data_IF_164149763478
#
_entry.id   IF_164149763478
#
_cell.length_a   1.000
_cell.length_b   1.000
_cell.length_c   1.000
_cell.angle_alpha   90.00
_cell.angle_beta   90.00
_cell.angle_gamma   90.00
#
_symmetry.space_group_name_H-M   'P 1'
#
loop_
_entity.id
_entity.type
_entity.pdbx_description
1 polymer ?
#
# COMPACT_ATOMS: atom_id res chain seq x y z
N UNK A 1 32.77 -26.24 -5.27
CA UNK A 1 32.48 -25.59 -3.98
C UNK A 1 33.57 -25.13 -3.45
N UNK A 2 33.78 -23.54 -3.20
CA UNK A 2 34.93 -23.48 -2.77
C UNK A 2 35.04 -23.43 -1.25
N UNK A 3 36.37 -24.29 -0.59
CA UNK A 3 36.98 -24.42 0.61
C UNK A 3 36.58 -23.33 1.57
N UNK A 4 36.79 -22.09 0.88
CA UNK A 4 36.24 -20.82 1.99
C UNK A 4 35.15 -20.67 2.36
N UNK A 5 33.97 -21.49 1.49
CA UNK A 5 32.58 -20.74 2.13
C UNK A 5 32.03 -21.81 2.81
N UNK A 6 33.00 -23.27 2.97
CA UNK A 6 32.90 -24.00 4.03
C UNK A 6 33.30 -23.52 5.50
N UNK A 7 34.29 -22.85 5.07
CA UNK A 7 35.13 -22.42 6.60
C UNK A 7 34.25 -21.73 6.96
N UNK A 8 33.82 -20.79 6.36
CA UNK A 8 33.11 -19.12 7.12
C UNK A 8 31.93 -19.58 7.66
N UNK A 9 31.29 -20.91 7.12
CA UNK A 9 30.08 -21.03 7.82
C UNK A 9 30.61 -21.88 9.56
N UNK A 10 31.68 -22.61 9.73
CA UNK A 10 32.12 -23.02 10.53
C UNK A 10 32.65 -22.13 11.91
N UNK A 11 33.05 -21.23 11.50
CA UNK A 11 33.71 -19.85 11.64
C UNK A 11 33.12 -19.10 12.77
N UNK A 12 31.57 -19.32 12.44
CA UNK A 12 30.25 -18.57 12.65
C UNK A 12 29.49 -19.25 13.67
N UNK A 13 30.21 -20.64 14.72
CA UNK A 13 29.48 -20.82 15.45
C UNK A 13 30.42 -20.99 16.62
N UNK A 14 30.64 -19.83 17.42
CA UNK A 14 30.92 -19.54 18.90
C UNK A 14 31.98 -20.24 18.95
N UNK A 15 33.23 -19.26 19.44
CA UNK A 15 33.96 -19.37 20.54
C UNK A 15 35.10 -20.97 21.11
N UNK A 16 36.06 -20.54 20.69
CA UNK A 16 37.55 -21.20 21.12
C UNK A 16 37.34 -22.19 22.04
N UNK A 17 36.57 -23.79 21.00
CA UNK A 17 37.74 -24.76 21.11
C UNK A 17 37.71 -25.57 20.44
N UNK A 18 38.87 -26.33 20.47
CA UNK A 18 39.32 -27.62 19.95
C UNK A 18 39.95 -27.86 18.29
N UNK A 19 40.78 -27.45 18.11
CA UNK A 19 42.09 -27.49 16.87
C UNK A 19 42.03 -28.91 16.35
N UNK A 20 41.59 -30.06 17.36
CA UNK A 20 41.00 -31.47 17.00
C UNK A 20 39.76 -32.12 16.19
N UNK A 21 39.04 -30.98 15.93
CA UNK A 21 37.92 -30.76 14.87
C UNK A 21 38.32 -30.90 13.44
N UNK A 22 39.57 -29.91 13.26
CA UNK A 22 39.81 -29.66 11.67
C UNK A 22 41.10 -30.91 11.71
N UNK A 23 41.19 -31.44 12.15
CA UNK A 23 42.52 -32.74 11.56
C UNK A 23 41.38 -33.74 11.32
N UNK A 24 40.11 -33.82 11.79
CA UNK A 24 39.08 -34.35 11.83
C UNK A 24 38.50 -34.25 9.97
N UNK A 25 38.01 -33.14 9.94
CA UNK A 25 37.73 -32.39 8.65
C UNK A 25 38.43 -32.88 7.36
N UNK A 26 39.95 -32.70 8.10
CA UNK A 26 41.12 -32.87 6.75
C UNK A 26 40.62 -34.43 5.96
N UNK A 27 40.94 -35.36 7.46
CA UNK A 27 40.55 -36.76 6.91
C UNK A 27 38.84 -37.15 6.26
N UNK A 28 38.53 -36.42 6.77
CA UNK A 28 36.45 -36.48 5.60
C UNK A 28 37.13 -36.24 4.42
N UNK A 29 37.22 -34.85 4.17
CA UNK A 29 37.88 -34.16 2.70
C UNK A 29 38.60 -35.45 1.83
N UNK A 30 40.00 -36.18 2.58
CA UNK A 30 40.49 -36.87 2.01
C UNK A 30 39.49 -37.87 1.60
N UNK A 31 38.54 -38.96 2.65
CA UNK A 31 37.94 -39.88 2.33
C UNK A 31 36.92 -39.97 1.25
N UNK A 32 36.32 -38.86 0.86
CA UNK A 32 35.55 -38.56 -0.80
C UNK A 32 36.24 -38.80 -1.95
N UNK A 33 35.56 -40.11 -2.40
CA UNK A 33 36.16 -40.16 -3.89
C UNK A 33 35.79 -39.00 -4.41
N UNK A 34 36.57 -38.21 -6.05
CA UNK A 34 35.80 -37.41 -6.32
C UNK A 34 34.79 -38.14 -7.38
N UNK A 35 33.54 -37.79 -6.80
CA UNK A 35 32.41 -38.23 -7.18
C UNK A 35 32.61 -37.90 -8.70
N UNK A 36 32.31 -38.92 -9.60
CA UNK A 36 32.48 -38.98 -10.97
C UNK A 36 31.01 -38.15 -11.72
N UNK A 37 30.65 -36.82 -12.36
CA UNK A 37 30.18 -36.66 -13.12
C UNK A 37 28.46 -37.24 -13.20
N UNK A 38 28.79 -38.46 -13.76
CA UNK A 38 27.87 -39.67 -14.05
C UNK A 38 27.32 -39.74 -12.76
N UNK A 39 27.94 -39.93 -12.24
CA UNK A 39 27.19 -40.15 -10.83
C UNK A 39 26.89 -39.31 -9.71
N UNK A 40 27.53 -37.82 -10.11
CA UNK A 40 26.66 -36.46 -9.89
C UNK A 40 25.02 -36.56 -10.32
N UNK A 41 25.27 -36.73 -11.49
CA UNK A 41 23.66 -36.60 -12.62
C UNK A 41 22.98 -37.51 -12.17
N UNK A 42 23.22 -38.98 -12.32
CA UNK A 42 22.45 -39.91 -11.49
C UNK A 42 21.71 -40.00 -10.19
N UNK A 43 22.13 -39.16 -9.72
CA UNK A 43 22.06 -38.42 -7.66
C UNK A 43 21.12 -37.35 -8.47
N UNK A 44 21.31 -36.36 -8.96
CA UNK A 44 20.73 -35.17 -9.07
C UNK A 44 19.78 -35.35 -9.77
N UNK A 45 19.50 -36.51 -10.66
CA UNK A 45 18.24 -36.53 -11.67
C UNK A 45 17.01 -37.78 -10.83
N UNK A 46 17.83 -38.66 -9.75
CA UNK A 46 16.98 -39.77 -8.98
C UNK A 46 16.41 -38.50 -8.09
N UNK A 47 16.83 -37.56 -7.47
CA UNK A 47 16.33 -36.72 -6.42
C UNK A 47 15.49 -36.04 -7.25
N UNK A 48 15.49 -35.18 -8.56
CA UNK A 48 14.64 -34.66 -8.94
C UNK A 48 13.73 -35.55 -9.50
N UNK A 49 13.48 -36.91 -10.00
CA UNK A 49 11.95 -37.55 -10.34
C UNK A 49 11.68 -37.91 -8.61
N UNK A 50 12.59 -38.15 -7.34
CA UNK A 50 11.53 -38.15 -6.36
C UNK A 50 10.56 -36.91 -5.97
N UNK A 51 11.65 -35.86 -6.03
CA UNK A 51 10.90 -34.34 -5.96
C UNK A 51 9.70 -33.93 -7.04
N UNK A 52 10.00 -34.35 -8.16
CA UNK A 52 8.82 -34.49 -9.03
C UNK A 52 7.67 -34.97 -8.98
N UNK A 53 7.75 -36.27 -8.45
CA UNK A 53 6.64 -37.56 -8.23
C UNK A 53 5.66 -37.01 -7.27
N UNK A 54 5.66 -36.21 -6.34
CA UNK A 54 4.20 -35.38 -5.57
C UNK A 54 4.33 -34.76 -6.13
N UNK A 55 4.22 -33.82 -7.43
CA UNK A 55 3.38 -32.77 -7.96
C UNK A 55 2.96 -33.30 -9.62
N UNK A 56 1.66 -33.76 -9.79
CA UNK A 56 1.93 -34.33 -10.94
C UNK A 56 2.43 -34.15 -12.18
N UNK A 57 2.64 -34.63 -13.15
CA UNK A 57 3.54 -33.80 -14.64
C UNK A 57 2.60 -33.13 -14.86
N UNK A 58 1.17 -32.66 -14.59
CA UNK A 58 0.15 -31.70 -15.35
C UNK A 58 0.46 -30.61 -14.59
N UNK A 59 0.39 -30.78 -13.26
CA UNK A 59 0.94 -29.78 -12.16
C UNK A 59 2.25 -29.29 -11.95
N UNK A 60 3.00 -29.71 -12.46
CA UNK A 60 4.88 -28.95 -12.91
C UNK A 60 4.69 -28.93 -13.91
N UNK A 61 3.58 -28.84 -15.17
CA UNK A 61 3.58 -28.03 -16.24
C UNK A 61 3.20 -27.07 -16.59
N UNK A 62 1.79 -26.71 -15.65
CA UNK A 62 1.28 -25.82 -14.95
C UNK A 62 1.94 -24.41 -13.98
N UNK A 63 2.58 -24.97 -13.35
CA UNK A 63 3.39 -24.32 -12.47
C UNK A 63 4.73 -23.87 -13.10
N UNK A 64 5.04 -24.65 -14.27
CA UNK A 64 6.42 -24.09 -15.24
C UNK A 64 6.00 -23.67 -16.04
N UNK A 65 5.09 -23.45 -16.84
CA UNK A 65 4.39 -22.55 -17.92
C UNK A 65 3.96 -21.63 -17.09
N UNK A 66 3.45 -21.45 -15.92
CA UNK A 66 2.97 -20.12 -14.96
C UNK A 66 4.50 -19.02 -14.59
N UNK A 67 5.32 -20.07 -14.30
CA UNK A 67 6.45 -19.24 -14.18
C UNK A 67 7.38 -18.97 -15.10
N UNK A 68 7.37 -19.55 -16.26
CA UNK A 68 7.79 -18.80 -17.74
C UNK A 68 7.02 -18.14 -17.95
N UNK A 69 5.65 -18.33 -17.79
CA UNK A 69 4.92 -16.61 -18.51
C UNK A 69 5.38 -15.56 -17.74
N UNK A 70 5.68 -15.43 -16.19
CA UNK A 70 6.01 -15.10 -15.42
C UNK A 70 7.40 -14.14 -15.67
N UNK A 71 8.18 -15.10 -16.20
CA UNK A 71 9.77 -14.59 -16.75
C UNK A 71 9.72 -14.05 -18.23
N UNK A 72 8.85 -14.98 -18.86
CA UNK A 72 8.35 -13.97 -20.35
C UNK A 72 8.01 -12.54 -20.09
N UNK A 73 7.33 -12.44 -19.10
CA UNK A 73 6.46 -10.69 -18.78
C UNK A 73 7.74 -10.20 -18.33
N UNK A 74 8.88 -10.80 -17.40
CA UNK A 74 10.06 -10.16 -16.56
C UNK A 74 11.45 -10.14 -18.12
N UNK A 75 11.05 -10.46 -19.32
CA UNK A 75 11.90 -10.43 -19.94
C UNK A 75 11.82 -9.39 -21.42
N UNK A 76 10.33 -9.20 -21.56
CA UNK A 76 9.83 -8.39 -22.61
C UNK A 76 10.00 -7.07 -22.22
N UNK A 77 10.74 -6.93 -21.19
CA UNK A 77 11.09 -5.21 -21.48
C UNK A 77 12.51 -5.17 -22.28
N UNK A 78 13.44 -6.43 -22.78
CA UNK A 78 14.44 -6.43 -23.57
C UNK A 78 14.18 -7.47 -24.91
N UNK A 79 14.12 -7.23 -26.17
CA UNK A 79 14.85 -7.80 -27.03
C UNK A 79 16.03 -8.67 -26.94
N UNK A 80 16.18 -10.08 -27.61
CA UNK A 80 14.49 -11.12 -26.81
C UNK A 80 15.79 -12.55 -26.71
N UNK A 81 14.46 -13.83 -26.15
CA UNK A 81 14.93 -14.90 -26.02
C UNK A 81 14.89 -15.94 -27.14
N UNK A 82 15.70 -15.08 -28.22
CA UNK A 82 15.82 -15.74 -29.58
C UNK A 82 14.32 -15.58 -30.51
N UNK A 83 13.27 -14.96 -29.98
CA UNK A 83 11.95 -15.21 -31.03
C UNK A 83 12.15 -13.88 -31.96
N UNK A 84 13.15 -13.28 -31.94
CA UNK A 84 13.47 -12.62 -33.49
C UNK A 84 13.30 -13.37 -35.09
N UNK A 85 13.44 -14.72 -34.59
CA UNK A 85 13.29 -15.36 -35.42
C UNK A 85 11.32 -15.80 -36.04
N UNK A 86 11.42 -15.15 -35.43
CA UNK A 86 9.27 -14.82 -36.07
C UNK A 86 9.11 -13.86 -36.51
N UNK A 87 8.28 -13.75 -37.63
CA UNK A 87 7.89 -12.25 -37.91
C UNK A 87 7.12 -11.52 -36.92
N UNK A 88 5.83 -12.28 -36.27
CA UNK A 88 5.29 -11.93 -35.40
C UNK A 88 5.50 -11.21 -33.98
N UNK A 89 7.16 -11.56 -33.67
CA UNK A 89 7.61 -10.33 -32.82
C UNK A 89 8.79 -9.39 -33.49
N UNK A 90 8.73 -9.49 -34.99
CA UNK A 90 9.20 -8.86 -35.10
C UNK A 90 8.89 -7.52 -36.24
N UNK A 91 7.38 -7.27 -36.34
CA UNK A 91 6.71 -6.72 -37.18
C UNK A 91 5.71 -5.96 -35.35
N UNK A 92 6.34 -4.50 -34.97
CA UNK A 92 5.51 -3.75 -33.76
C UNK A 92 3.93 -4.03 -33.41
N UNK A 93 3.15 -3.68 -34.69
CA UNK A 93 2.01 -3.77 -34.59
C UNK A 93 1.65 -5.39 -34.21
N UNK A 94 2.56 -6.53 -34.35
CA UNK A 94 1.84 -7.63 -34.43
C UNK A 94 2.47 -8.15 -32.50
N UNK A 95 2.76 -7.46 -32.33
CA UNK A 95 3.97 -7.47 -30.88
C UNK A 95 2.75 -7.12 -30.04
N UNK A 96 2.27 -5.65 -30.34
CA UNK A 96 1.27 -5.28 -29.56
C UNK A 96 -0.40 -5.80 -29.80
N UNK A 97 -0.80 -6.26 -30.68
CA UNK A 97 -2.09 -6.91 -30.78
C UNK A 97 -1.60 -8.31 -29.24
N UNK A 98 -0.88 -8.99 -29.92
CA UNK A 98 0.09 -10.25 -28.88
C UNK A 98 -0.04 -9.94 -27.49
N UNK A 99 0.34 -8.85 -26.98
CA UNK A 99 0.28 -8.44 -25.93
C UNK A 99 -0.69 -7.73 -25.64
N UNK A 100 -1.52 -7.03 -26.32
CA UNK A 100 -3.15 -7.00 -25.73
C UNK A 100 -3.99 -8.46 -25.51
N UNK A 101 -3.73 -9.09 -26.71
CA UNK A 101 -4.54 -10.32 -26.17
C UNK A 101 -3.92 -11.15 -25.08
N UNK A 102 -2.55 -10.66 -24.27
CA UNK A 102 -2.22 -11.17 -23.34
C UNK A 102 -2.68 -10.52 -21.88
N UNK A 103 -3.05 -9.32 -21.95
CA UNK A 103 -3.78 -8.75 -20.93
C UNK A 103 -5.03 -8.82 -21.15
N UNK A 104 -5.55 -9.08 -21.99
CA UNK A 104 -7.12 -9.66 -21.71
C UNK A 104 -7.39 -10.85 -21.36
N UNK A 105 -6.17 -11.54 -21.59
CA UNK A 105 -6.56 -13.48 -21.02
C UNK A 105 -5.85 -13.41 -19.28
N UNK A 106 -5.33 -12.46 -19.30
CA UNK A 106 -4.57 -13.09 -17.92
C UNK A 106 -4.30 -11.72 -17.21
N UNK A 107 -4.93 -10.82 -17.42
CA UNK A 107 -4.92 -9.40 -16.06
C UNK A 107 -6.69 -9.25 -16.06
N UNK A 108 -7.35 -10.50 -15.45
CA UNK A 108 -8.08 -10.53 -14.68
C UNK A 108 -8.07 -10.62 -13.13
N UNK A 109 -9.44 -10.22 -12.83
CA UNK A 109 -9.38 -9.54 -11.22
C UNK A 109 -8.85 -10.89 -10.23
N UNK A 110 -8.91 -12.08 -10.79
CA UNK A 110 -8.08 -12.82 -9.73
C UNK A 110 -6.73 -12.59 -9.89
N UNK A 111 -5.98 -12.60 -10.68
CA UNK A 111 -4.25 -12.20 -11.21
C UNK A 111 -3.89 -11.38 -10.22
N UNK A 112 -4.39 -9.97 -10.31
CA UNK A 112 -3.50 -9.10 -9.68
C UNK A 112 -3.89 -9.05 -8.34
N UNK A 113 -5.02 -9.31 -7.89
CA UNK A 113 -4.74 -9.76 -6.14
C UNK A 113 -4.30 -11.05 -5.40
N UNK A 114 -3.43 -11.57 -6.47
CA UNK A 114 -3.10 -13.01 -6.14
C UNK A 114 -1.52 -12.18 -4.96
N UNK A 115 -1.14 -12.75 -3.65
CA UNK A 115 -0.65 -12.18 -2.89
C UNK A 115 1.22 -12.47 -3.09
N UNK A 116 1.23 -13.14 -4.39
CA UNK A 116 2.35 -13.93 -4.45
C UNK A 116 3.30 -13.01 -5.59
N UNK A 117 2.72 -11.97 -6.02
CA UNK A 117 3.44 -10.68 -6.64
C UNK A 117 4.51 -9.68 -5.65
N UNK A 118 5.75 -9.83 -6.61
CA UNK A 118 6.50 -9.13 -5.74
C UNK A 118 5.89 -7.63 -6.08
N UNK A 119 6.04 -6.57 -5.70
CA UNK A 119 5.79 -5.22 -5.76
C UNK A 119 7.06 -4.50 -7.12
N UNK A 120 7.81 -4.50 -7.27
CA UNK A 120 9.09 -4.78 -7.92
C UNK A 120 7.83 -5.45 -9.52
N UNK A 121 7.29 -6.11 -9.44
CA UNK A 121 6.88 -6.65 -11.01
C UNK A 121 5.47 -6.59 -11.38
N UNK A 122 5.27 -5.91 -10.11
CA UNK A 122 3.39 -4.75 -10.16
C UNK A 122 3.94 -3.88 -10.68
N UNK A 123 4.97 -2.83 -10.53
CA UNK A 123 5.41 -1.73 -11.01
C UNK A 123 5.57 -1.65 -12.40
N UNK A 124 6.80 -2.69 -12.56
CA UNK A 124 7.07 -2.93 -14.19
C UNK A 124 6.39 -3.00 -15.03
N UNK A 125 4.88 -4.11 -14.28
CA UNK A 125 3.60 -4.00 -15.41
C UNK A 125 3.09 -2.81 -15.67
N UNK A 126 2.69 -1.82 -14.40
CA UNK A 126 1.90 -0.24 -14.43
C UNK A 126 3.18 0.38 -15.70
N UNK A 127 4.04 0.40 -15.29
CA UNK A 127 5.53 1.10 -16.30
C UNK A 127 5.03 0.16 -17.67
N UNK A 128 4.54 -0.85 -17.88
CA UNK A 128 4.59 -0.79 -18.80
C UNK A 128 3.23 -0.70 -19.73
N UNK A 129 2.07 -0.97 -19.15
CA UNK A 129 0.74 -0.49 -19.59
C UNK A 129 0.80 1.46 -20.25
N UNK A 130 1.41 2.00 -18.85
CA UNK A 130 1.54 3.46 -19.19
C UNK A 130 2.30 3.94 -20.43
N UNK A 131 3.44 2.96 -20.38
CA UNK A 131 3.82 3.00 -21.98
C UNK A 131 3.42 2.95 -23.26
N UNK A 132 2.71 1.44 -23.13
CA UNK A 132 1.88 1.01 -24.57
C UNK A 132 0.93 2.54 -24.53
N UNK A 133 0.39 3.04 -23.11
CA UNK A 133 -0.95 4.06 -23.47
C UNK A 133 -0.61 5.49 -24.11
N UNK A 134 0.92 5.42 -23.98
CA UNK A 134 1.57 6.82 -24.18
C UNK A 134 1.99 6.40 -25.88
N UNK A 135 1.99 5.47 -26.22
CA UNK A 135 2.20 4.90 -27.90
C UNK A 135 0.87 4.42 -28.60
N UNK A 136 -0.44 4.01 -28.08
CA UNK A 136 -1.49 3.64 -28.54
C UNK A 136 -2.80 3.65 -27.47
N UNK A 137 -3.42 4.87 -27.70
CA UNK A 137 -4.93 5.17 -26.82
C UNK A 137 -5.49 3.65 -26.20
N UNK A 138 -5.55 2.93 -27.30
CA UNK A 138 -6.26 1.35 -26.82
C UNK A 138 -5.99 0.77 -25.73
N UNK A 139 -4.40 0.95 -25.19
CA UNK A 139 -4.15 0.27 -23.87
C UNK A 139 -4.61 1.58 -22.35
N UNK A 140 -5.16 2.77 -22.62
CA UNK A 140 -5.29 3.59 -21.79
C UNK A 140 -6.11 3.14 -20.73
N UNK A 141 -7.84 1.84 -21.23
CA UNK A 141 -8.48 1.64 -19.81
C UNK A 141 -8.00 0.35 -19.44
N UNK A 142 -7.06 -0.37 -19.95
CA UNK A 142 -6.34 -0.92 -19.40
C UNK A 142 -5.49 -0.92 -18.36
N UNK A 143 -4.14 0.78 -18.22
CA UNK A 143 -3.57 1.12 -17.45
C UNK A 143 -4.78 1.89 -16.65
N UNK A 144 -5.81 2.43 -16.64
CA UNK A 144 -6.80 3.26 -15.44
C UNK A 144 -7.23 1.40 -15.02
N UNK A 145 -7.91 0.54 -15.67
CA UNK A 145 -7.79 -1.01 -15.06
C UNK A 145 -7.28 -1.39 -13.78
N UNK A 146 -6.10 -1.21 -13.98
CA UNK A 146 -4.46 -1.36 -13.56
C UNK A 146 -4.16 -0.53 -12.30
N UNK A 147 -4.64 0.75 -12.48
CA UNK A 147 -4.66 1.72 -11.45
C UNK A 147 -5.65 1.41 -10.07
N UNK A 148 -6.77 1.11 -10.77
CA UNK A 148 -8.06 0.68 -10.05
C UNK A 148 -7.78 -0.27 -9.22
N UNK A 149 -7.45 -1.34 -9.68
CA UNK A 149 -7.52 -3.06 -9.14
C UNK A 149 -6.31 -2.79 -8.38
N UNK A 150 -5.25 -2.05 -8.61
CA UNK A 150 -4.00 -2.35 -7.67
C UNK A 150 -4.20 -1.67 -5.95
N UNK A 151 -3.57 -2.36 -5.28
CA UNK A 151 -3.43 -2.53 -3.90
C UNK A 151 -2.25 -1.17 -3.53
N UNK A 152 -2.37 -0.16 -2.78
CA UNK A 152 -1.58 0.71 -2.81
C UNK A 152 -0.55 0.42 -1.93
N UNK A 153 -0.86 -1.25 -0.81
CA UNK A 153 0.29 -1.22 -0.31
C UNK A 153 1.05 -2.39 -0.73
N UNK A 154 0.76 -2.90 -2.27
CA UNK A 154 1.48 -3.81 -2.36
C UNK A 154 2.70 -3.03 -3.56
N UNK A 155 2.07 -1.73 -4.16
CA UNK A 155 2.73 -1.13 -5.30
C UNK A 155 4.13 -0.15 -4.81
N UNK A 156 4.54 -0.21 -3.17
CA UNK A 156 5.77 0.14 -2.68
C UNK A 156 6.90 -0.54 -2.80
N UNK A 157 7.78 0.27 -3.59
CA UNK A 157 9.30 -0.25 -3.67
C UNK A 157 10.23 0.67 -4.35
N UNK A 158 11.55 0.79 -4.47
CA UNK A 158 12.03 1.88 -4.88
C UNK A 158 12.06 2.70 -6.05
N UNK A 159 11.61 1.71 -7.13
CA UNK A 159 10.37 2.57 -8.34
C UNK A 159 9.87 3.30 -8.04
N UNK A 160 8.85 3.15 -6.90
CA UNK A 160 7.41 3.37 -7.05
C UNK A 160 7.22 4.98 -6.97
N UNK A 161 8.26 6.20 -6.71
CA UNK A 161 8.15 7.40 -6.79
C UNK A 161 7.87 8.08 -8.39
N UNK A 162 9.32 7.40 -9.44
CA UNK A 162 9.35 7.03 -11.00
C UNK A 162 8.18 6.99 -11.78
N UNK A 163 7.82 5.71 -11.23
CA UNK A 163 6.44 4.97 -11.66
C UNK A 163 5.38 6.62 -11.28
N UNK A 164 5.34 6.85 -10.27
CA UNK A 164 4.12 7.83 -9.53
C UNK A 164 4.02 9.18 -10.71
N UNK A 165 5.53 9.79 -10.75
CA UNK A 165 5.21 10.62 -10.77
C UNK A 165 5.73 10.69 -12.42
N UNK A 166 5.95 9.65 -13.36
CA UNK A 166 5.93 9.45 -14.95
C UNK A 166 4.32 9.78 -15.21
N UNK A 167 3.37 8.89 -13.92
CA UNK A 167 1.91 8.50 -14.52
C UNK A 167 1.09 9.96 -14.20
N UNK A 168 1.26 11.06 -13.07
CA UNK A 168 1.31 12.09 -12.86
C UNK A 168 1.52 13.04 -13.86
N UNK A 169 2.63 13.16 -14.58
CA UNK A 169 3.14 13.91 -15.70
C UNK A 169 2.74 13.84 -17.17
N UNK A 170 1.49 12.75 -17.30
CA UNK A 170 0.69 12.36 -18.06
C UNK A 170 -0.92 12.13 -18.26
N UNK A 171 -1.24 12.63 -17.02
CA UNK A 171 -2.80 12.68 -16.78
C UNK A 171 -3.85 13.11 -17.31
N UNK A 172 -2.85 14.31 -18.38
CA UNK A 172 -3.89 14.77 -19.04
C UNK A 172 -4.10 14.00 -20.35
N UNK A 173 -3.02 13.40 -20.72
CA UNK A 173 -3.16 12.85 -21.93
C UNK A 173 -3.93 11.60 -22.21
N UNK A 174 -3.70 10.78 -20.20
CA UNK A 174 -4.43 9.36 -19.77
C UNK A 174 -5.64 10.05 -19.52
N UNK A 175 -6.15 11.00 -19.44
CA UNK A 175 -7.54 11.57 -19.01
C UNK A 175 -8.12 10.57 -17.79
N UNK A 176 -6.95 10.88 -16.59
CA UNK A 176 -6.64 10.14 -15.78
C UNK A 176 -8.37 10.95 -14.64
N UNK A 177 -8.67 10.25 -14.17
CA UNK A 177 -9.87 10.57 -12.83
C UNK A 177 -9.25 11.04 -11.80
N UNK A 178 -9.64 11.91 -11.02
CA UNK A 178 -9.27 12.56 -9.59
C UNK A 178 -9.03 11.70 -8.43
N UNK A 179 -10.16 10.64 -8.84
CA UNK A 179 -9.89 9.29 -7.94
C UNK A 179 -8.72 8.63 -7.97
N UNK A 180 -8.41 8.27 -9.38
CA UNK A 180 -6.90 7.78 -9.67
C UNK A 180 -5.63 8.73 -9.54
N UNK A 181 -5.78 9.79 -9.45
CA UNK A 181 -4.78 11.01 -9.50
C UNK A 181 -4.52 11.09 -7.61
N UNK A 182 -5.84 10.85 -7.16
CA UNK A 182 -5.57 10.38 -6.16
C UNK A 182 -5.30 9.07 -5.25
N UNK A 183 -5.75 8.28 -5.88
CA UNK A 183 -4.62 6.66 -5.47
C UNK A 183 -3.09 7.03 -6.07
N UNK A 184 -2.75 7.80 -7.04
CA UNK A 184 -1.26 7.49 -7.38
C UNK A 184 -0.57 8.20 -6.18
N UNK A 185 -1.33 9.33 -5.71
CA UNK A 185 -0.59 10.12 -4.51
C UNK A 185 -0.62 9.05 -3.10
N UNK A 186 -1.78 8.67 -2.53
CA UNK A 186 -1.66 7.13 -2.07
C UNK A 186 -0.87 6.30 -1.77
N UNK A 187 -0.43 6.10 -3.16
CA UNK A 187 0.79 5.00 -3.39
C UNK A 187 2.42 5.63 -3.28
N UNK A 188 2.61 6.79 -3.40
CA UNK A 188 3.39 7.81 -2.73
C UNK A 188 3.35 8.49 -1.85
N UNK A 189 2.76 7.85 -0.75
CA UNK A 189 1.80 8.73 0.41
C UNK A 189 3.43 9.73 1.42
N UNK A 190 3.97 8.18 1.07
CA UNK A 190 5.12 8.24 2.55
C UNK A 190 6.57 9.81 1.88
N UNK A 191 6.56 10.29 0.50
CA UNK A 191 7.33 10.93 0.12
C UNK A 191 6.31 12.16 -0.37
N UNK A 192 4.91 12.09 -0.67
CA UNK A 192 4.41 13.41 -0.99
C UNK A 192 3.21 14.01 -0.18
N UNK A 193 3.41 13.06 1.44
CA UNK A 193 2.49 13.72 2.18
C UNK A 193 3.23 13.33 3.76
N UNK A 194 3.70 12.22 4.11
CA UNK A 194 3.87 11.88 4.94
C UNK A 194 5.66 12.57 6.01
N UNK A 195 6.13 12.58 4.83
CA UNK A 195 7.97 13.36 4.67
C UNK A 195 7.58 14.89 4.42
N UNK A 196 6.82 15.78 3.80
CA UNK A 196 6.64 16.94 3.95
C UNK A 196 6.15 17.13 5.25
N UNK A 197 5.26 16.42 5.95
CA UNK A 197 4.81 16.72 7.02
C UNK A 197 5.71 16.64 8.55
N UNK A 198 6.23 15.59 8.54
CA UNK A 198 7.14 15.35 9.52
C UNK A 198 8.51 16.10 9.57
N UNK A 199 9.19 16.48 8.19
CA UNK A 199 9.85 17.13 8.32
C UNK A 199 9.75 18.80 8.62
N UNK A 200 8.69 19.36 8.30
CA UNK A 200 7.91 20.46 8.71
C UNK A 200 7.98 20.85 10.49
N UNK A 201 7.59 19.39 10.79
CA UNK A 201 7.06 19.50 12.30
C UNK A 201 8.87 19.71 13.10
N UNK A 202 9.81 18.86 12.50
CA UNK A 202 11.27 18.73 13.11
C UNK A 202 11.62 19.94 12.66
N UNK A 203 11.88 20.65 11.74
CA UNK A 203 11.97 22.17 11.64
C UNK A 203 11.24 23.05 12.63
N UNK A 204 10.24 23.10 12.51
CA UNK A 204 9.36 24.30 13.66
C UNK A 204 9.27 23.21 14.88
N UNK A 205 10.11 22.51 15.23
CA UNK A 205 9.76 21.77 16.77
C UNK A 205 10.33 22.87 17.60
N UNK A 206 11.30 23.62 17.95
CA UNK A 206 11.51 24.62 19.09
C UNK A 206 10.58 26.20 18.63
N UNK A 207 10.47 26.61 17.57
CA UNK A 207 9.45 27.60 16.68
C UNK A 207 8.02 27.26 17.99
N UNK A 208 7.57 26.04 18.08
CA UNK A 208 6.25 25.78 18.41
C UNK A 208 6.62 25.64 20.15
N UNK A 209 7.29 25.55 20.63
CA UNK A 209 7.70 25.02 22.17
C UNK A 209 8.14 26.78 22.51
N UNK A 210 8.89 27.22 21.59
CA UNK A 210 9.04 28.99 21.82
C UNK A 210 7.79 29.96 21.79
N UNK A 211 6.91 29.24 21.33
CA UNK A 211 5.43 30.09 20.79
C UNK A 211 5.80 31.45 19.52
N UNK A 212 6.85 30.86 18.90
CA UNK A 212 6.98 32.14 17.90
C UNK A 212 6.48 31.79 16.32
N UNK A 213 6.45 32.42 15.66
CA UNK A 213 5.79 32.17 14.09
C UNK A 213 7.04 31.06 13.44
N UNK A 214 5.93 30.33 13.13
CA UNK A 214 6.32 28.91 12.41
C UNK A 214 6.74 29.10 10.77
N UNK A 215 7.64 28.74 10.38
CA UNK A 215 8.08 28.78 9.10
C UNK A 215 7.75 27.48 8.10
N UNK A 216 7.45 27.80 6.83
CA UNK A 216 7.09 26.73 5.83
C UNK A 216 7.57 26.68 4.53
N UNK A 217 8.24 25.47 4.60
CA UNK A 217 8.74 25.28 3.11
C UNK A 217 8.06 25.09 1.69
N UNK A 218 8.72 24.79 0.76
CA UNK A 218 8.14 24.57 -0.82
C UNK A 218 7.42 23.41 -0.22
N UNK A 219 7.55 22.32 0.08
CA UNK A 219 7.42 21.28 -0.07
C UNK A 219 6.06 20.76 0.88
N UNK A 220 6.07 21.84 2.03
CA UNK A 220 4.80 21.46 3.03
C UNK A 220 3.93 22.18 1.89
N UNK A 221 4.16 23.39 1.45
CA UNK A 221 3.21 24.14 0.77
C UNK A 221 2.33 23.24 -0.14
N UNK A 222 3.51 22.73 -1.12
CA UNK A 222 2.99 21.73 -2.44
C UNK A 222 2.49 20.97 -1.50
N UNK A 223 2.61 19.91 -0.14
CA UNK A 223 1.43 18.86 0.30
C UNK A 223 0.41 19.40 0.54
N UNK A 224 0.08 20.81 1.16
CA UNK A 224 -0.86 21.32 1.65
C UNK A 224 -2.15 22.01 0.29
N UNK A 225 -1.50 22.26 -0.64
CA UNK A 225 -2.09 22.37 -1.49
C UNK A 225 -2.52 20.97 -2.35
N UNK A 226 -2.31 20.02 -2.29
CA UNK A 226 -2.29 18.22 -2.41
C UNK A 226 -3.33 18.16 -1.50
N UNK A 227 -3.57 17.90 -0.22
CA UNK A 227 -4.39 17.53 0.80
C UNK A 227 -5.79 18.59 0.80
N UNK A 228 -5.62 19.51 0.86
CA UNK A 228 -7.06 20.96 0.85
C UNK A 228 -7.18 20.58 -1.21
N UNK A 229 -6.59 19.58 -2.11
CA UNK A 229 -7.55 19.43 -3.27
C UNK A 229 -8.28 17.89 -3.35
N UNK A 230 -8.15 16.84 -2.52
CA UNK A 230 -9.11 15.97 -2.02
C UNK A 230 -9.23 15.84 -0.85
N UNK A 231 -10.40 15.69 -0.45
CA UNK A 231 -11.19 14.94 1.66
C UNK A 231 -10.27 13.74 1.81
N UNK A 232 -10.24 12.91 -0.01
CA UNK A 232 -9.34 11.50 0.68
C UNK A 232 -7.84 11.53 0.89
N UNK A 233 -7.09 12.66 0.05
CA UNK A 233 -5.73 12.82 0.61
C UNK A 233 -5.54 13.52 2.53
N UNK A 234 -6.43 15.04 2.56
CA UNK A 234 -6.40 14.86 3.46
C UNK A 234 -7.45 14.29 5.02
N UNK A 235 -7.95 12.80 4.28
CA UNK A 235 -8.47 11.84 5.67
C UNK A 235 -7.00 11.22 5.54
N UNK A 236 -5.91 11.13 4.54
CA UNK A 236 -5.24 10.81 5.10
C UNK A 236 -4.20 10.83 5.84
N UNK A 237 -3.62 12.23 5.64
CA UNK A 237 -2.84 13.42 6.31
C UNK A 237 -3.56 13.59 7.67
N UNK A 238 -4.46 13.63 8.18
CA UNK A 238 -5.10 13.47 9.50
C UNK A 238 -4.85 12.39 10.04
N UNK A 239 -5.02 10.92 9.45
CA UNK A 239 -4.73 9.81 9.93
C UNK A 239 -3.43 9.45 10.26
N UNK A 240 -1.89 10.26 9.83
CA UNK A 240 -0.74 10.44 9.79
C UNK A 240 -0.70 11.45 11.34
N UNK A 241 -1.42 12.38 11.42
CA UNK A 241 -1.19 13.57 11.81
C UNK A 241 -1.45 12.59 13.48
N UNK A 242 -2.64 11.90 13.47
CA UNK A 242 -2.90 11.31 14.68
C UNK A 242 -2.45 10.02 14.68
N UNK A 243 -1.39 9.88 14.35
CA UNK A 243 -0.46 8.85 14.35
C UNK A 243 0.72 9.50 15.24
N UNK A 244 0.87 10.58 14.79
CA UNK A 244 2.00 11.57 14.99
C UNK A 244 1.57 12.19 16.74
N UNK A 245 0.65 12.20 16.56
CA UNK A 245 0.13 12.74 18.25
C UNK A 245 -0.20 11.85 19.39
N UNK A 246 -0.23 10.24 19.03
CA UNK A 246 -0.90 9.20 19.88
C UNK A 246 0.79 8.74 20.35
N UNK A 247 2.03 8.53 19.38
CA UNK A 247 3.14 8.07 19.58
C UNK A 247 4.19 9.31 19.55
N UNK A 248 4.33 11.17 19.45
CA UNK A 248 5.03 11.97 20.41
C UNK A 248 4.44 12.09 21.38
N UNK A 249 5.51 11.76 22.66
CA UNK A 249 4.81 12.35 24.07
C UNK A 249 5.07 13.40 24.28
N UNK A 250 4.26 14.39 23.52
CA UNK A 250 4.47 15.81 23.21
C UNK A 250 3.01 16.56 23.03
N UNK A 251 2.00 16.32 23.39
CA UNK A 251 0.42 15.82 23.09
C UNK A 251 -0.05 17.51 23.00
N UNK A 252 0.90 18.66 23.68
CA UNK A 252 0.04 19.94 23.51
C UNK A 252 1.12 20.74 22.67
N UNK A 253 2.34 20.50 22.35
CA UNK A 253 2.98 20.86 20.60
C UNK A 253 2.46 20.31 19.42
N UNK A 254 2.18 18.97 19.83
CA UNK A 254 1.34 18.54 18.82
C UNK A 254 -0.23 19.08 18.39
N UNK A 255 -0.86 19.16 19.38
CA UNK A 255 -2.15 20.39 18.82
C UNK A 255 -1.78 21.46 18.33
N UNK A 256 -0.77 22.55 18.82
CA UNK A 256 -0.26 23.15 18.31
C UNK A 256 -0.20 23.09 16.93
N UNK A 257 0.75 22.25 16.65
CA UNK A 257 1.28 21.71 15.10
C UNK A 257 -0.14 21.23 13.99
N UNK A 258 -0.78 20.66 14.74
CA UNK A 258 -2.06 19.91 13.92
C UNK A 258 -2.78 21.45 13.32
N UNK A 259 -3.37 22.36 14.59
CA UNK A 259 -3.86 23.60 14.28
C UNK A 259 -2.71 24.45 13.06
N UNK A 260 -1.74 24.43 13.48
CA UNK A 260 -1.00 25.00 12.37
C UNK A 260 -1.03 24.69 10.80
N UNK A 261 -1.13 23.06 10.63
CA UNK A 261 -1.62 22.04 9.05
C UNK A 261 -2.92 23.13 8.86
N UNK A 262 -3.77 22.68 10.03
CA UNK A 262 -5.33 23.38 9.48
C UNK A 262 -5.45 24.51 9.22
N UNK A 263 -4.90 25.10 9.72
CA UNK A 263 -4.83 26.57 9.50
C UNK A 263 -5.11 27.10 7.86
N UNK A 264 -3.36 26.61 7.56
CA UNK A 264 -2.92 26.27 6.37
C UNK A 264 -3.69 25.65 4.98
N UNK A 265 -4.37 24.41 5.63
CA UNK A 265 -5.57 23.98 4.80
C UNK A 265 -6.43 24.69 4.36
N UNK A 266 -6.97 25.34 5.51
CA UNK A 266 -8.10 26.08 5.70
C UNK A 266 -8.26 26.83 4.80
N UNK A 267 -7.35 27.86 4.63
CA UNK A 267 -7.00 28.87 4.02
C UNK A 267 -6.47 28.67 2.63
N UNK A 268 -6.52 27.28 2.00
CA UNK A 268 -6.15 26.90 0.32
C UNK A 268 -7.32 26.28 0.18
N UNK A 269 -8.24 26.14 0.91
CA UNK A 269 -9.73 25.17 0.04
C UNK A 269 -10.20 26.37 -0.77
N UNK A 270 -10.40 25.59 -2.03
CA UNK A 270 -11.73 26.70 -3.15
C UNK A 270 -12.80 26.40 -3.16
N UNK A 271 -13.12 25.50 -2.25
CA UNK A 271 -15.09 25.16 -2.50
C UNK A 271 -15.08 23.68 -2.06
N UNK A 272 -14.44 23.36 -1.44
CA UNK A 272 -14.49 21.91 -0.87
C UNK A 272 -14.58 21.59 0.19
N UNK A 273 -16.08 20.88 0.47
CA UNK A 273 -16.17 19.84 1.99
C UNK A 273 -15.31 19.12 2.30
N UNK A 274 -14.13 19.77 3.19
CA UNK A 274 -13.55 18.22 3.76
C UNK A 274 -13.78 17.49 4.48
N UNK A 275 -14.23 16.37 4.29
CA UNK A 275 -14.85 15.18 5.35
C UNK A 275 -13.58 14.68 5.99
N UNK A 276 -13.68 14.47 7.06
CA UNK A 276 -12.75 14.31 8.25
C UNK A 276 -13.58 12.71 8.26
N UNK A 277 -14.63 12.69 8.31
CA UNK A 277 -15.23 10.88 8.26
C UNK A 277 -15.53 10.25 6.85
N UNK A 278 -15.16 9.40 6.34
CA UNK A 278 -16.02 8.75 4.81
C UNK A 278 -17.13 9.04 4.45
N UNK A 279 -17.64 9.54 3.55
CA UNK A 279 -18.68 10.26 2.77
C UNK A 279 -19.75 9.59 2.72
N UNK A 280 -19.82 7.71 2.51
CA UNK A 280 -20.20 6.52 2.83
C UNK A 280 -21.49 6.48 3.88
N UNK A 281 -20.38 7.35 4.97
CA UNK A 281 -21.36 7.03 6.32
C UNK A 281 -21.62 8.83 6.12
N UNK A 282 -22.65 8.98 5.55
CA UNK A 282 -23.58 10.00 5.97
C UNK A 282 -23.82 9.92 7.59
N UNK A 283 -22.73 10.51 8.64
CA UNK A 283 -23.50 9.92 9.83
C UNK A 283 -23.44 11.38 10.90
N UNK A 284 -24.70 11.21 11.69
CA UNK A 284 -24.80 12.28 12.67
C UNK A 284 -23.82 11.59 14.40
N UNK A 285 -22.92 12.35 14.66
CA UNK A 285 -22.04 11.87 15.58
C UNK A 285 -22.59 12.96 16.59
N UNK A 286 -23.43 12.32 17.35
CA UNK A 286 -24.00 12.96 18.80
C UNK A 286 -23.06 12.38 19.85
N UNK A 287 -22.54 14.12 20.56
CA UNK A 287 -21.69 13.36 21.61
C UNK A 287 -22.44 13.90 23.16
N UNK A 288 -22.61 12.98 23.89
CA UNK A 288 -22.73 13.43 25.49
C UNK A 288 -21.81 13.41 26.36
N UNK A 289 -21.47 14.52 27.01
CA UNK A 289 -20.16 14.79 27.45
C UNK A 289 -20.35 14.98 28.90
N UNK A 290 -22.23 15.13 29.70
CA UNK A 290 -22.36 14.82 30.83
C UNK A 290 -22.92 13.82 31.29
N UNK A 291 -22.87 13.02 32.76
CA UNK A 291 -23.62 12.54 32.93
C UNK A 291 -25.26 12.34 33.38
N UNK A 292 -25.69 11.22 32.55
CA UNK A 292 -26.72 11.67 32.86
C UNK A 292 -27.17 12.10 34.33
N UNK A 293 -26.69 11.49 35.74
CA UNK A 293 -27.27 11.61 36.74
C UNK A 293 -27.07 13.09 36.93
N UNK A 294 -26.45 13.96 36.58
CA UNK A 294 -26.60 15.36 36.55
C UNK A 294 -27.64 16.20 35.74
N UNK A 295 -28.50 15.44 35.13
CA UNK A 295 -29.27 15.98 34.34
C UNK A 295 -30.82 16.17 35.37
N UNK A 296 -31.38 17.43 34.70
CA UNK A 296 -32.91 17.30 35.71
C UNK A 296 -33.31 16.06 34.99
N UNK A 297 -34.93 15.65 35.29
CA UNK A 297 -35.66 14.62 34.35
C UNK A 297 -36.34 15.21 32.98
N UNK A 298 -36.47 16.91 33.03
CA UNK A 298 -36.72 17.90 32.09
C UNK A 298 -35.57 17.67 30.91
N UNK A 299 -34.44 17.79 31.44
CA UNK A 299 -33.28 17.69 30.48
C UNK A 299 -32.88 16.54 30.01
N UNK A 300 -32.82 15.15 30.66
CA UNK A 300 -32.82 14.23 30.30
C UNK A 300 -34.07 14.05 28.96
N UNK A 301 -35.17 13.96 29.33
CA UNK A 301 -36.30 13.84 28.18
C UNK A 301 -35.85 14.69 27.24
N UNK A 302 -35.55 15.61 27.56
CA UNK A 302 -35.41 16.83 26.02
C UNK A 302 -34.10 15.85 25.09
N UNK A 303 -33.07 15.89 26.06
CA UNK A 303 -32.05 15.16 25.16
C UNK A 303 -32.19 13.69 24.24
N UNK A 304 -33.21 12.93 25.44
CA UNK A 304 -33.78 11.72 24.79
C UNK A 304 -34.68 11.85 23.26
N UNK A 305 -35.64 12.97 23.75
CA UNK A 305 -36.38 13.29 22.65
C UNK A 305 -35.58 14.26 21.24
N UNK A 306 -34.77 14.90 21.50
CA UNK A 306 -33.96 14.98 20.26
C UNK A 306 -33.13 13.99 19.76
N UNK A 307 -32.65 13.21 20.64
CA UNK A 307 -31.81 11.71 19.73
C UNK A 307 -32.95 11.00 18.99
N UNK A 308 -33.85 10.76 19.48
CA UNK A 308 -35.09 10.48 18.91
C UNK A 308 -35.58 10.79 17.49
N UNK A 309 -35.90 12.27 17.52
CA UNK A 309 -35.94 13.06 16.28
C UNK A 309 -35.30 12.94 15.56
N UNK A 310 -33.70 13.15 15.95
CA UNK A 310 -32.77 13.13 14.67
C UNK A 310 -32.61 12.04 13.88
N UNK A 311 -32.67 10.49 14.99
CA UNK A 311 -33.60 9.28 14.00
C UNK A 311 -34.09 9.34 13.44
N UNK A 312 -35.95 9.50 13.94
CA UNK A 312 -36.26 9.57 12.94
C UNK A 312 -36.15 10.62 11.28
N UNK A 313 -35.86 11.85 11.88
CA UNK A 313 -35.65 12.78 10.80
C UNK A 313 -34.91 12.15 9.28
N UNK A 314 -34.28 11.40 9.63
CA UNK A 314 -32.92 11.15 8.81
C UNK A 314 -32.72 9.11 9.05
N UNK A 315 -33.99 8.37 8.51
CA UNK A 315 -33.67 6.88 8.64
C UNK A 315 -32.74 6.46 7.92
N UNK A 316 -32.76 7.07 6.58
CA UNK A 316 -31.22 6.68 6.02
C UNK A 316 -29.87 7.00 6.07
N UNK A 317 -29.58 7.81 7.04
CA UNK A 317 -28.66 8.06 8.01
C UNK A 317 -27.97 7.75 9.14
N UNK A 318 -26.71 7.18 8.94
CA UNK A 318 -25.99 6.51 10.65
C UNK A 318 -26.25 6.94 11.75
N UNK A 319 -27.10 6.82 12.62
CA UNK A 319 -26.62 7.98 13.92
C UNK A 319 -25.40 7.41 14.64
N UNK A 320 -24.15 8.15 14.93
CA UNK A 320 -23.13 7.51 15.41
C UNK A 320 -23.54 8.16 16.49
N UNK A 321 -23.69 7.67 18.37
CA UNK A 321 -23.55 8.14 19.39
C UNK A 321 -22.26 8.02 20.12
N UNK A 322 -21.74 8.83 20.60
CA UNK A 322 -20.70 9.15 21.02
C UNK A 322 -20.85 9.42 23.13
N UNK A 323 -20.47 8.48 23.55
CA UNK A 323 -20.70 8.27 25.34
C UNK A 323 -19.18 8.63 25.84
N UNK A 324 -19.39 9.51 26.78
CA UNK A 324 -18.36 9.59 27.73
C UNK A 324 -18.41 8.75 29.38
N UNK A 325 -20.02 8.64 29.20
CA UNK A 325 -20.87 8.05 30.65
C UNK A 325 -21.72 6.71 29.94
N UNK A 326 -21.81 5.43 30.02
CA UNK A 326 -22.00 4.61 29.72
C UNK A 326 -23.65 4.74 29.90
N UNK A 327 -24.05 5.51 31.20
CA UNK A 327 -25.48 5.34 31.82
C UNK A 327 -26.30 5.80 30.66
N UNK A 328 -25.88 6.69 29.70
CA UNK A 328 -26.95 7.29 28.91
C UNK A 328 -27.22 5.77 27.73
N UNK A 329 -26.21 5.16 27.79
CA UNK A 329 -26.76 3.84 26.92
C UNK A 329 -27.93 3.26 27.54
N UNK A 330 -27.86 3.51 28.72
CA UNK A 330 -29.50 2.52 29.39
C UNK A 330 -30.41 3.27 29.16
N UNK A 331 -30.68 4.91 29.42
CA UNK A 331 -31.50 5.18 29.78
C UNK A 331 -32.32 5.72 28.09
N UNK A 332 -31.41 5.98 27.39
CA UNK A 332 -31.36 5.44 25.46
C UNK A 332 -32.00 3.93 25.58
N UNK A 333 -32.13 2.74 25.56
CA UNK A 333 -32.34 1.76 25.37
C UNK A 333 -33.90 1.64 26.47
N UNK A 334 -34.02 2.10 27.46
CA UNK A 334 -35.38 1.70 27.86
C UNK A 334 -36.38 3.03 27.28
N UNK A 335 -35.54 3.80 26.90
CA UNK A 335 -36.41 5.23 25.88
C UNK A 335 -36.60 4.56 24.72
N UNK A 336 -35.78 3.89 24.20
CA UNK A 336 -36.73 3.40 22.58
C UNK A 336 -37.31 2.30 22.78
N UNK A 337 -36.82 1.13 23.91
CA UNK A 337 -38.29 -0.09 24.41
C UNK A 337 -39.56 0.98 24.27
N UNK A 338 -39.67 1.89 25.17
CA UNK A 338 -41.01 2.56 24.99
C UNK A 338 -41.56 3.49 23.67
N UNK A 339 -40.95 3.48 23.11
CA UNK A 339 -40.96 3.87 21.45
C UNK A 339 -41.24 2.95 20.26
N UNK A 340 -41.41 1.89 20.85
CA UNK A 340 -41.34 0.43 19.96
C UNK A 340 -42.90 -0.56 19.99
#
# INVERSE_FOLDING_TARGET
>A
MDRQILLKIFESDSGSRDLKKMKNIEKVVESFPALDDTSISALASSLSKLLSYKVSPDAYQRYSARIQIIEVMRDWIQPPLGLHAHPTFSQGENMAEFILTLINKYMNREILHRKNHSPKSLIKLGKLLLNLSKQKPTYIPHFKSFLERADPLQLVCDETEDFVNDSLNNRDKLALECCLVDKLHIINAKESIEKPLVDNFLENFEGLRAREELSTSENFMKMINLISSSSKLFQLASSILKELFVHCDLPLLMIDYIQFVLKHVLSNIKNMNLDLYPTHLQSYVALLRIDSKYHTESSKRYTLDSLSNMYLKNTDQVLILMLHYPNWFEELSNYVIDFI
#
